data_IF_626678221460
#
_entry.id   IF_626678221460
#
_cell.length_a   1.000
_cell.length_b   1.000
_cell.length_c   1.000
_cell.angle_alpha   90.00
_cell.angle_beta   90.00
_cell.angle_gamma   90.00
#
_symmetry.space_group_name_H-M   'P 1'
#
loop_
_entity.id
_entity.type
_entity.pdbx_description
1 polymer ?
#
# COMPACT_ATOMS: atom_id res chain seq x y z
N UNK A 1 -16.32 6.55 3.60
CA UNK A 1 -15.60 6.47 2.39
C UNK A 1 -15.13 5.06 2.23
N UNK A 2 -15.71 4.25 0.67
CA UNK A 2 -14.61 2.95 0.43
C UNK A 2 -13.39 3.46 -0.50
N UNK A 3 -12.49 2.38 -0.69
CA UNK A 3 -11.20 2.71 -1.24
C UNK A 3 -11.74 3.61 -2.39
N UNK A 4 -12.53 2.96 -3.21
CA UNK A 4 -12.72 3.30 -4.73
C UNK A 4 -13.21 4.63 -4.68
N UNK A 5 -13.30 5.62 -3.83
CA UNK A 5 -14.40 6.79 -3.77
C UNK A 5 -13.32 7.70 -2.99
N UNK A 6 -11.95 6.90 -2.52
CA UNK A 6 -11.20 7.55 -2.03
C UNK A 6 -9.91 7.59 -3.23
N UNK A 7 -9.77 6.97 -4.35
CA UNK A 7 -8.77 6.13 -5.47
C UNK A 7 -9.47 6.93 -6.70
N UNK A 8 -10.61 7.84 -6.69
CA UNK A 8 -11.85 8.49 -8.00
C UNK A 8 -10.59 9.75 -8.79
N UNK A 9 -10.01 9.98 -8.19
CA UNK A 9 -8.85 10.85 -8.31
C UNK A 9 -7.87 10.41 -9.66
N UNK A 10 -7.72 8.93 -9.69
CA UNK A 10 -6.71 8.15 -10.47
C UNK A 10 -4.98 8.96 -9.83
N UNK A 11 -5.26 9.68 -8.64
CA UNK A 11 -3.77 10.18 -8.12
C UNK A 11 -3.24 9.20 -7.50
N UNK A 12 -1.89 9.41 -7.91
CA UNK A 12 -1.08 8.37 -6.67
C UNK A 12 -1.21 8.34 -5.21
N UNK A 13 -1.80 9.35 -4.53
CA UNK A 13 -1.70 9.80 -2.97
C UNK A 13 -3.04 8.98 -3.00
N UNK A 14 -4.20 9.29 -3.56
CA UNK A 14 -5.97 8.98 -3.77
C UNK A 14 -5.34 7.16 -3.17
N UNK A 15 -5.01 6.74 -4.94
CA UNK A 15 -4.29 5.07 -4.60
C UNK A 15 -3.60 4.97 -3.07
N UNK A 16 -2.69 5.42 -2.61
CA UNK A 16 -2.48 5.20 -1.39
C UNK A 16 -3.66 5.54 0.05
N UNK A 17 -4.54 6.25 0.08
CA UNK A 17 -5.09 7.08 0.91
C UNK A 17 -6.35 5.48 0.79
N UNK A 18 -6.27 4.91 -0.61
CA UNK A 18 -7.50 3.74 -0.77
C UNK A 18 -6.85 2.44 0.10
N UNK A 19 -5.90 2.33 -0.60
CA UNK A 19 -5.09 1.29 0.05
C UNK A 19 -4.99 1.32 1.62
N UNK A 20 -4.40 2.67 2.18
CA UNK A 20 -4.64 1.70 3.50
C UNK A 20 -5.72 2.33 4.67
N UNK A 21 -7.25 2.32 3.48
CA UNK A 21 -8.27 2.62 3.77
C UNK A 21 -8.79 1.18 3.99
N UNK A 22 -8.27 0.43 2.97
CA UNK A 22 -8.69 -1.67 3.03
C UNK A 22 -7.60 -1.96 4.07
N UNK A 23 -6.67 -1.32 3.95
CA UNK A 23 -5.96 -2.58 5.28
C UNK A 23 -6.14 -1.92 6.42
N UNK A 24 -6.55 -0.93 6.82
CA UNK A 24 -7.80 -0.49 8.05
C UNK A 24 -8.42 -1.49 8.47
N UNK A 25 -9.53 -2.10 7.43
CA UNK A 25 -10.38 -2.80 7.25
C UNK A 25 -9.94 -4.27 7.29
N UNK A 26 -9.06 -4.95 6.87
CA UNK A 26 -8.04 -5.59 6.58
C UNK A 26 -7.71 -6.80 7.59
N UNK A 27 -6.92 -5.43 8.51
CA UNK A 27 -6.31 -6.01 9.84
C UNK A 27 -7.19 -6.17 10.74
N UNK A 28 -8.50 -5.54 10.70
CA UNK A 28 -9.72 -5.78 11.99
C UNK A 28 -10.81 -6.85 11.47
N UNK A 29 -10.96 -7.04 10.50
CA UNK A 29 -11.91 -8.37 9.72
C UNK A 29 -11.53 -9.24 8.46
N UNK A 30 -10.01 -8.93 8.41
CA UNK A 30 -9.96 -10.11 7.28
C UNK A 30 -9.86 -9.52 6.28
N UNK A 31 -9.15 -9.95 4.94
CA UNK A 31 -9.51 -9.81 3.96
C UNK A 31 -11.02 -9.99 2.80
N UNK A 32 -11.39 -10.94 3.13
CA UNK A 32 -12.89 -11.60 2.33
C UNK A 32 -13.66 -9.73 3.14
N UNK A 33 -13.79 -9.87 3.95
CA UNK A 33 -14.77 -8.49 4.80
C UNK A 33 -14.54 -7.05 3.64
N UNK A 34 -12.98 -6.79 4.00
CA UNK A 34 -12.31 -5.63 3.19
C UNK A 34 -12.38 -5.79 1.68
N UNK A 35 -12.19 -6.76 0.97
CA UNK A 35 -12.52 -7.00 -0.71
C UNK A 35 -14.59 -6.47 -1.06
N UNK A 36 -15.48 -7.28 -0.01
CA UNK A 36 -16.97 -7.30 0.08
C UNK A 36 -16.87 -6.04 0.07
N UNK A 37 -16.95 -4.95 0.92
CA UNK A 37 -16.77 -3.68 1.29
C UNK A 37 -16.90 -3.03 0.28
N UNK A 38 -15.22 -3.13 -0.24
CA UNK A 38 -14.40 -2.21 -1.20
C UNK A 38 -15.24 -2.31 -2.50
N UNK A 39 -16.29 -3.58 -3.16
CA UNK A 39 -16.96 -3.90 -4.44
C UNK A 39 -18.12 -3.37 -3.94
N UNK A 40 -18.64 -3.61 -2.63
CA UNK A 40 -20.20 -3.38 -2.61
C UNK A 40 -20.66 -1.41 -2.30
N UNK A 41 -19.66 -1.15 -1.52
CA UNK A 41 -19.99 0.18 -0.35
C UNK A 41 -20.45 -0.17 0.33
N UNK A 42 -21.19 -1.18 0.83
CA UNK A 42 -22.56 -1.13 1.80
C UNK A 42 -21.80 -2.00 3.02
N UNK A 43 -22.15 -1.33 4.22
CA UNK A 43 -21.42 -1.04 5.25
C UNK A 43 -21.77 -2.45 6.06
N UNK A 44 -23.09 -2.81 5.77
CA UNK A 44 -23.35 -4.17 6.72
C UNK A 44 -22.72 -5.18 6.03
N UNK A 45 -21.32 -5.30 5.45
CA UNK A 45 -20.60 -6.41 5.56
C UNK A 45 -19.56 -6.78 6.68
N UNK A 46 -19.55 -5.61 7.79
CA UNK A 46 -18.89 -5.35 8.73
C UNK A 46 -19.98 -6.51 9.91
N UNK A 47 -21.12 -6.25 9.38
CA UNK A 47 -21.84 -6.82 10.91
C UNK A 47 -22.10 -8.22 10.25
N UNK A 48 -21.87 -8.65 9.12
CA UNK A 48 -21.61 -10.04 8.41
C UNK A 48 -20.40 -10.98 8.39
N UNK A 49 -19.18 -10.21 8.56
CA UNK A 49 -18.25 -10.48 9.10
C UNK A 49 -18.32 -11.56 10.02
N UNK A 50 -17.86 -12.46 9.76
CA UNK A 50 -17.30 -13.83 10.85
C UNK A 50 -16.45 -13.39 12.21
N UNK A 51 -15.98 -12.04 11.66
CA UNK A 51 -15.20 -11.31 13.18
C UNK A 51 -16.00 -10.14 13.75
N UNK A 52 -17.54 -10.11 13.29
CA UNK A 52 -18.21 -8.80 13.59
C UNK A 52 -18.22 -8.99 15.12
N UNK A 53 -18.22 -9.78 16.12
CA UNK A 53 -18.19 -9.61 17.41
C UNK A 53 -16.89 -9.85 18.15
N UNK A 54 -15.76 -10.07 17.44
CA UNK A 54 -14.52 -10.65 17.70
C UNK A 54 -13.58 -9.35 18.16
N UNK A 55 -13.18 -9.52 19.33
CA UNK A 55 -11.93 -8.50 19.96
C UNK A 55 -10.39 -8.84 19.22
N UNK A 56 -10.20 -9.67 18.52
CA UNK A 56 -9.07 -10.43 17.64
C UNK A 56 -9.08 -9.46 16.73
N UNK A 57 -7.68 -9.07 16.38
CA UNK A 57 -7.46 -8.45 14.80
C UNK A 57 -7.04 -9.78 13.82
N UNK A 58 -7.72 -9.82 12.67
CA UNK A 58 -7.22 -10.61 12.23
C UNK A 58 -5.98 -10.67 11.54
N UNK A 59 -5.46 -9.73 11.11
CA UNK A 59 -4.25 -9.26 10.43
C UNK A 59 -2.95 -8.38 11.62
N UNK A 60 -3.51 -8.37 12.75
CA UNK A 60 -2.81 -7.90 13.63
C UNK A 60 -0.85 -6.70 13.21
N UNK A 61 -0.12 -7.34 12.13
CA UNK A 61 0.65 -7.29 11.76
C UNK A 61 0.59 -5.93 10.41
N UNK A 62 -0.51 -5.59 10.03
CA UNK A 62 -0.83 -5.08 8.95
C UNK A 62 -0.71 -3.71 10.15
N UNK A 63 -1.03 -3.45 10.95
CA UNK A 63 -0.80 -2.07 11.90
C UNK A 63 0.36 -1.13 12.31
N UNK A 64 1.80 -2.81 11.63
CA UNK A 64 2.88 -2.39 10.91
C UNK A 64 3.32 -1.44 10.06
N UNK A 65 2.16 -1.29 8.51
CA UNK A 65 2.41 -0.70 7.99
C UNK A 65 2.46 0.33 7.45
N UNK A 66 3.27 1.42 7.30
CA UNK A 66 3.17 2.67 7.25
C UNK A 66 3.96 3.40 5.77
N UNK A 67 3.57 4.54 5.27
CA UNK A 67 3.33 5.48 4.36
C UNK A 67 4.91 6.01 4.48
N UNK A 68 5.77 5.68 3.57
CA UNK A 68 7.32 6.81 3.61
C UNK A 68 7.07 8.15 2.69
N UNK A 69 7.01 9.51 3.81
CA UNK A 69 7.13 10.58 3.05
C UNK A 69 7.52 11.55 1.95
N UNK A 70 8.33 10.22 1.19
CA UNK A 70 9.31 10.50 0.09
C UNK A 70 8.81 11.42 -1.38
N UNK A 71 7.72 11.24 -1.42
CA UNK A 71 6.73 11.98 -3.00
C UNK A 71 6.22 13.24 -2.25
N UNK A 72 5.69 14.17 -3.30
CA UNK A 72 4.98 15.34 -2.92
C UNK A 72 5.42 16.14 -3.21
N UNK A 73 5.06 17.29 -3.86
CA UNK A 73 5.18 19.05 -4.21
C UNK A 73 5.56 19.14 -2.74
N UNK A 74 6.99 19.89 -2.62
CA UNK A 74 6.75 20.95 -1.37
C UNK A 74 8.10 22.05 -2.02
N UNK A 75 7.72 23.15 -0.69
CA UNK A 75 8.42 24.27 -1.06
C UNK A 75 10.19 23.53 -0.91
N UNK A 76 11.05 24.66 -1.67
CA UNK A 76 12.40 24.33 -1.50
C UNK A 76 12.66 24.46 -0.13
N UNK A 77 12.03 25.16 0.60
CA UNK A 77 12.83 25.60 2.01
C UNK A 77 12.38 23.88 2.68
N UNK A 78 11.27 23.54 2.74
CA UNK A 78 10.88 21.91 3.30
C UNK A 78 11.58 21.15 2.63
N UNK A 79 11.54 20.74 1.33
CA UNK A 79 12.59 19.90 0.61
C UNK A 79 13.90 19.92 0.89
N UNK A 80 14.82 21.02 1.43
CA UNK A 80 16.22 21.09 2.26
C UNK A 80 16.00 20.49 3.67
N UNK A 81 15.55 21.32 4.23
CA UNK A 81 14.68 20.80 5.54
C UNK A 81 14.90 18.85 5.53
N UNK A 82 14.16 18.73 5.10
CA UNK A 82 13.65 17.15 5.17
C UNK A 82 14.93 16.32 4.75
N UNK A 83 15.82 16.88 3.41
CA UNK A 83 16.90 16.15 2.91
C UNK A 83 17.66 16.19 3.96
N UNK A 84 18.49 17.30 5.24
CA UNK A 84 18.96 17.20 6.31
C UNK A 84 18.64 16.33 7.24
N UNK A 85 17.45 16.02 7.32
CA UNK A 85 16.49 14.90 8.02
C UNK A 85 16.90 13.57 7.95
N UNK A 86 17.21 13.72 6.45
CA UNK A 86 17.72 12.00 5.93
C UNK A 86 16.91 11.33 4.77
N UNK A 87 16.00 12.66 4.54
CA UNK A 87 14.77 11.95 3.38
C UNK A 87 15.82 11.53 2.48
N UNK A 88 15.43 10.86 1.91
CA UNK A 88 16.06 9.74 0.48
C UNK A 88 14.90 9.68 -0.43
N UNK A 89 15.21 10.44 -1.75
CA UNK A 89 14.25 10.74 -3.12
C UNK A 89 14.62 9.22 -3.64
N UNK A 90 13.49 9.09 -3.64
CA UNK A 90 13.23 7.26 -4.62
C UNK A 90 13.37 6.21 -3.78
N UNK A 91 13.09 6.38 -2.49
CA UNK A 91 12.22 5.51 -1.45
C UNK A 91 10.63 5.01 -1.74
N UNK A 92 10.16 3.67 -1.54
CA UNK A 92 9.23 3.33 -2.41
C UNK A 92 8.18 4.04 -1.01
N UNK A 93 7.42 4.37 -1.39
CA UNK A 93 5.71 4.76 -1.14
C UNK A 93 5.47 4.47 0.04
N UNK A 94 5.41 2.73 0.30
CA UNK A 94 5.03 2.20 1.58
C UNK A 94 5.84 1.31 2.26
N UNK A 95 6.02 0.96 3.67
CA UNK A 95 7.10 0.16 4.05
C UNK A 95 5.90 -0.86 4.84
N UNK A 96 5.76 -2.21 4.50
CA UNK A 96 5.73 -3.32 6.06
C UNK A 96 6.50 -4.09 6.11
N UNK A 97 7.54 -3.93 7.17
CA UNK A 97 8.36 -4.67 8.10
C UNK A 97 8.18 -5.44 9.17
N UNK A 98 7.27 -6.90 8.16
CA UNK A 98 7.01 -8.10 8.64
C UNK A 98 7.23 -8.91 7.86
N UNK A 99 8.68 -9.84 8.36
CA UNK A 99 9.51 -10.95 7.83
C UNK A 99 8.70 -11.87 7.79
N UNK A 100 9.01 -12.37 6.84
CA UNK A 100 8.41 -14.10 6.20
C UNK A 100 9.82 -14.88 5.92
N UNK A 101 9.68 -15.81 5.79
CA UNK A 101 11.24 -17.32 5.35
C UNK A 101 11.67 -16.68 4.00
N UNK A 102 11.19 -15.71 3.28
CA UNK A 102 11.40 -15.24 1.94
C UNK A 102 12.43 -13.82 1.94
N UNK A 103 11.49 -12.70 2.69
CA UNK A 103 11.65 -11.61 2.49
C UNK A 103 11.97 -11.25 4.20
N UNK A 104 12.82 -9.66 4.21
CA UNK A 104 13.12 -9.10 5.18
C UNK A 104 11.70 -8.16 5.58
N UNK A 105 10.85 -8.07 4.73
CA UNK A 105 9.80 -6.43 4.58
C UNK A 105 8.94 -6.73 3.30
N UNK A 106 7.98 -5.78 3.22
CA UNK A 106 7.79 -5.41 2.01
C UNK A 106 7.60 -4.13 1.40
N UNK A 107 8.13 -3.44 0.65
CA UNK A 107 8.16 -2.13 -0.07
C UNK A 107 7.26 -2.52 -1.34
N UNK A 108 5.79 -1.20 -1.12
CA UNK A 108 5.34 -1.01 -2.67
C UNK A 108 5.51 0.74 -3.07
N UNK A 109 5.95 0.33 -4.34
CA UNK A 109 6.42 2.07 -5.25
C UNK A 109 4.54 2.48 -5.58
N UNK A 110 3.93 3.12 -5.34
CA UNK A 110 3.02 3.75 -6.37
C UNK A 110 2.65 4.22 -7.39
N UNK A 111 2.54 4.20 -8.74
CA UNK A 111 2.30 5.17 -9.51
C UNK A 111 0.84 4.97 -10.14
N UNK A 112 0.42 5.75 -10.55
CA UNK A 112 -0.44 6.37 -11.43
C UNK A 112 -1.23 5.87 -12.36
N UNK A 113 -2.33 4.91 -12.59
CA UNK A 113 -2.81 3.92 -13.89
C UNK A 113 -2.62 5.19 -15.21
N UNK A 114 -2.47 4.52 -16.41
CA UNK A 114 -2.98 5.01 -17.54
C UNK A 114 -4.78 5.34 -16.99
N UNK A 115 -5.45 6.67 -18.36
CA UNK A 115 -6.78 6.58 -18.42
C UNK A 115 -6.71 6.73 -19.87
N UNK A 116 -8.05 5.97 -20.41
CA UNK A 116 -8.00 6.05 -21.97
C UNK A 116 -9.00 6.55 -22.63
N UNK A 117 -10.03 7.35 -21.38
CA UNK A 117 -10.70 8.53 -21.80
C UNK A 117 -9.69 9.78 -21.25
N UNK A 118 -9.17 10.30 -20.64
CA UNK A 118 -8.65 11.36 -20.40
C UNK A 118 -6.91 11.48 -21.31
N UNK A 119 -6.43 10.57 -22.37
CA UNK A 119 -5.42 9.97 -22.58
C UNK A 119 -4.06 10.88 -21.91
N UNK A 120 -4.83 9.90 -20.60
CA UNK A 120 -3.68 9.83 -19.56
C UNK A 120 -2.42 8.31 -19.62
N UNK A 121 -1.08 9.06 -19.68
CA UNK A 121 -0.31 7.60 -19.15
C UNK A 121 0.10 7.59 -18.40
N UNK A 122 0.30 5.92 -17.68
CA UNK A 122 0.67 5.70 -17.03
C UNK A 122 1.81 6.49 -15.99
N UNK A 123 2.50 6.36 -14.48
CA UNK A 123 3.32 6.79 -14.37
C UNK A 123 4.46 5.54 -14.86
N UNK A 124 5.63 6.17 -14.71
CA UNK A 124 6.75 5.46 -14.58
C UNK A 124 7.60 5.57 -13.27
N UNK A 125 8.54 4.41 -12.60
CA UNK A 125 9.70 5.15 -11.61
C UNK A 125 10.67 6.20 -12.26
N UNK A 126 11.16 6.59 -11.12
CA UNK A 126 12.50 7.57 -11.85
C UNK A 126 13.73 6.62 -11.73
N UNK A 127 14.79 7.44 -11.75
CA UNK A 127 16.04 6.38 -11.85
C UNK A 127 16.47 6.30 -10.50
N UNK A 128 15.63 7.09 -9.54
CA UNK A 128 16.15 7.12 -8.00
C UNK A 128 15.65 6.37 -7.35
N UNK A 129 14.40 5.71 -7.75
CA UNK A 129 13.55 4.54 -7.29
C UNK A 129 14.04 3.09 -8.22
N UNK A 130 14.66 3.31 -9.14
CA UNK A 130 14.82 1.98 -9.62
C UNK A 130 16.09 1.16 -8.76
N UNK A 131 16.70 2.69 -8.81
CA UNK A 131 17.76 2.34 -7.99
C UNK A 131 17.45 1.74 -6.49
N UNK A 132 16.88 2.10 -5.89
CA UNK A 132 16.13 1.50 -4.34
C UNK A 132 15.56 0.62 -4.72
N UNK A 133 14.91 0.27 -5.45
CA UNK A 133 13.34 -1.35 -5.85
C UNK A 133 15.23 -1.90 -6.24
N UNK A 134 16.48 -1.84 -6.80
CA UNK A 134 17.66 -2.89 -7.42
C UNK A 134 18.06 -3.32 -5.96
N UNK A 135 18.62 -1.94 -5.13
CA UNK A 135 19.10 -2.45 -4.08
C UNK A 135 18.19 -2.83 -2.88
N UNK A 136 16.97 -2.29 -2.42
CA UNK A 136 15.62 -3.29 -2.07
C UNK A 136 15.50 -5.17 -2.00
N UNK A 137 15.67 -5.15 -3.17
CA UNK A 137 15.54 -6.90 -3.89
C UNK A 137 16.82 -7.40 -3.40
N UNK A 138 17.81 -6.49 -3.60
CA UNK A 138 19.28 -7.13 -3.33
C UNK A 138 19.59 -7.31 -1.84
N UNK A 139 18.81 -6.66 -1.19
CA UNK A 139 19.06 -6.84 0.36
C UNK A 139 17.72 -8.14 0.66
N UNK A 140 17.11 -8.82 0.04
CA UNK A 140 16.18 -9.44 0.17
C UNK A 140 14.97 -9.44 0.88
N UNK A 141 14.68 -7.53 0.51
CA UNK A 141 13.07 -7.50 0.79
C UNK A 141 12.47 -7.62 -0.78
N UNK A 142 11.09 -7.73 -0.56
CA UNK A 142 9.93 -7.90 -1.59
C UNK A 142 9.51 -6.39 -1.97
N UNK A 143 9.73 -6.33 -3.12
CA UNK A 143 9.40 -4.78 -3.73
C UNK A 143 8.46 -4.50 -5.18
N UNK A 144 7.22 -4.21 -4.49
CA UNK A 144 6.21 -3.86 -5.41
C UNK A 144 6.07 -2.95 -6.34
N UNK A 145 5.63 -2.87 -7.31
CA UNK A 145 5.34 -1.24 -7.75
C UNK A 145 3.85 -1.44 -8.68
N UNK A 146 2.51 -0.88 -8.24
CA UNK A 146 1.59 -0.98 -8.24
C UNK A 146 1.08 0.34 -8.56
N UNK A 147 0.20 0.16 -9.49
CA UNK A 147 -0.57 1.18 -10.61
C UNK A 147 -2.10 1.50 -10.28
N UNK A 148 -2.31 0.45 -8.98
CA UNK A 148 -3.86 1.10 -8.20
C UNK A 148 -3.71 0.41 -6.87
N UNK A 149 -4.45 0.63 -6.26
CA UNK A 149 -4.73 0.29 -4.56
C UNK A 149 -4.95 -0.86 -4.79
N UNK A 150 -6.02 -1.67 -5.61
CA UNK A 150 -6.15 -3.04 -5.86
C UNK A 150 -5.07 -4.03 -5.84
N UNK A 151 -4.02 -3.45 -6.77
CA UNK A 151 -2.78 -4.15 -6.78
C UNK A 151 -1.92 -4.23 -5.85
N UNK A 152 -2.03 -2.99 -5.48
CA UNK A 152 -1.28 -3.03 -4.12
C UNK A 152 -1.79 -3.57 -2.58
N UNK A 153 -3.27 -3.84 -2.75
CA UNK A 153 -3.78 -5.07 -1.66
C UNK A 153 -3.60 -6.38 -1.64
N UNK A 154 -3.46 -6.95 -3.13
CA UNK A 154 -3.26 -7.84 -3.46
C UNK A 154 -1.86 -8.42 -3.31
N UNK A 155 -1.46 -7.48 -3.27
CA UNK A 155 0.69 -7.45 -2.73
C UNK A 155 1.18 -7.99 -1.28
N UNK A 156 0.01 -6.88 -0.82
CA UNK A 156 -0.04 -7.27 0.78
C UNK A 156 -0.73 -8.70 1.10
N UNK A 157 -1.84 -8.86 0.87
CA UNK A 157 -2.63 -10.13 1.10
C UNK A 157 -1.50 -11.09 0.54
N UNK A 158 -0.61 -11.70 -0.44
CA UNK A 158 -0.31 -12.31 -0.57
C UNK A 158 1.24 -12.54 -0.09
N UNK A 159 1.52 -11.54 0.49
CA UNK A 159 2.96 -11.14 1.50
C UNK A 159 2.35 -11.81 3.29
N UNK A 160 1.60 -11.94 3.58
CA UNK A 160 0.84 -12.07 4.31
C UNK A 160 0.57 -13.63 4.51
N UNK A 161 -0.24 -13.81 3.17
CA UNK A 161 0.00 -15.17 3.06
C UNK A 161 0.82 -16.15 3.33
N UNK A 162 2.16 -15.74 2.42
CA UNK A 162 3.79 -16.16 2.96
C UNK A 162 4.34 -15.68 4.19
N UNK A 163 3.82 -15.19 5.11
CA UNK A 163 4.36 -14.86 6.43
C UNK A 163 3.39 -15.81 7.44
N UNK A 164 2.50 -15.64 7.38
CA UNK A 164 1.63 -16.99 8.16
C UNK A 164 1.95 -18.61 7.07
N UNK A 165 2.86 -19.00 6.43
CA UNK A 165 2.67 -19.99 5.47
C UNK A 165 1.85 -21.16 5.15
N UNK A 166 2.63 -22.40 4.64
CA UNK A 166 1.25 -23.38 4.44
C UNK A 166 0.64 -23.41 5.65
N UNK A 167 -0.61 -23.49 6.08
CA UNK A 167 -1.18 -23.87 6.96
C UNK A 167 -1.10 -25.38 7.14
#
# INVERSE_FOLDING_TARGET
MTPDQLAKSGTEHGEQRALFAWLKVAQRHGFDTAWRWAESGDMTVFQSSPYATSNVEQHPELARCFAVPNGGQRDKITAAKLKHEGVKPGVPDVFLPVTCARYAGLFIEMKRSADKATKRRAGSTSNEQDDWISYLRSANYAVSVCFDWRSAARDVQSYIELVKGPG
#
